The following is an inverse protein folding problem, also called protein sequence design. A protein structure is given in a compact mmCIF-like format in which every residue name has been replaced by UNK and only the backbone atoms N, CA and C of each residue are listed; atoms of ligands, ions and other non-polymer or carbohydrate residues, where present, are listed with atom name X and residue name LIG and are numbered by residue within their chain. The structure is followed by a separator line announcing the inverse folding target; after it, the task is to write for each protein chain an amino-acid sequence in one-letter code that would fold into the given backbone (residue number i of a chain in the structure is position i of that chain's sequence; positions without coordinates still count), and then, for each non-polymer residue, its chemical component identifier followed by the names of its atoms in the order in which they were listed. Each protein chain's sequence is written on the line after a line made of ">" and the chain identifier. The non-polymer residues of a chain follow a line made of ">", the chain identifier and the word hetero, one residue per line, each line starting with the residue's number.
data_IF_814105559832
#
_entry.id   IF_814105559832
#
_cell.length_a   1.000
_cell.length_b   1.000
_cell.length_c   1.000
_cell.angle_alpha   90.00
_cell.angle_beta   90.00
_cell.angle_gamma   90.00
#
_symmetry.space_group_name_H-M   'P 1'
#
loop_
_entity.id
_entity.type
_entity.pdbx_description
1 polymer ?
#
# COMPACT_ATOMS: atom_id res chain seq x y z
N UNK A 1 -2.58 -40.19 31.01
CA UNK A 1 -2.24 -39.99 29.88
C UNK A 1 -2.45 -38.41 28.83
N UNK A 2 -1.51 -37.83 29.28
CA UNK A 2 -1.55 -36.12 28.66
C UNK A 2 -1.41 -36.21 27.45
N UNK A 3 -2.97 -36.38 26.73
CA UNK A 3 -3.26 -35.68 25.38
C UNK A 3 -2.67 -33.83 25.58
N UNK A 4 -1.76 -33.75 24.72
CA UNK A 4 -1.28 -32.39 24.92
C UNK A 4 -2.63 -31.67 23.95
N UNK A 5 -3.54 -31.10 24.32
CA UNK A 5 -4.50 -29.89 23.35
C UNK A 5 -3.91 -28.50 23.49
N UNK A 6 -3.21 -28.82 22.46
CA UNK A 6 -2.55 -27.63 21.31
C UNK A 6 -3.49 -27.20 20.52
N UNK A 7 -4.35 -27.10 20.30
CA UNK A 7 -5.72 -26.35 19.68
C UNK A 7 -5.81 -25.15 19.84
N UNK A 8 -4.61 -24.44 20.31
CA UNK A 8 -4.72 -23.02 20.16
C UNK A 8 -5.38 -22.24 18.86
N UNK A 9 -6.28 -21.79 19.77
CA UNK A 9 -7.65 -21.18 19.09
C UNK A 9 -6.84 -19.67 18.10
N UNK A 10 -7.26 -19.29 17.01
CA UNK A 10 -6.61 -18.01 16.04
C UNK A 10 -6.56 -16.88 17.06
N UNK A 11 -7.82 -16.77 17.58
CA UNK A 11 -8.07 -15.55 19.02
C UNK A 11 -6.52 -15.67 19.58
N UNK A 12 -6.51 -16.66 20.02
CA UNK A 12 -5.13 -16.60 21.33
C UNK A 12 -3.99 -16.27 20.87
N UNK A 13 -3.45 -17.01 19.64
CA UNK A 13 -2.98 -17.04 19.05
C UNK A 13 -2.34 -15.19 18.56
N UNK A 14 -3.42 -14.52 18.49
CA UNK A 14 -3.28 -13.08 18.18
C UNK A 14 -3.65 -12.41 18.90
N UNK A 15 -3.79 -12.45 20.14
CA UNK A 15 -3.61 -12.17 21.38
C UNK A 15 -2.47 -11.78 22.29
N UNK A 16 -1.83 -12.40 21.88
CA UNK A 16 -0.48 -12.89 22.15
C UNK A 16 0.68 -12.16 22.14
N UNK A 17 0.22 -11.39 20.47
CA UNK A 17 1.51 -10.19 19.66
C UNK A 17 0.83 -8.37 20.85
N UNK A 18 2.00 -8.16 21.33
CA UNK A 18 1.39 -6.91 21.36
C UNK A 18 1.44 -5.96 20.07
N UNK A 19 1.46 -4.69 20.33
CA UNK A 19 0.89 -3.13 19.35
C UNK A 19 2.09 -3.45 18.51
N UNK A 20 3.70 -3.25 19.25
CA UNK A 20 4.68 -3.21 18.28
C UNK A 20 4.97 -4.34 17.15
N UNK A 21 4.71 -5.74 17.81
CA UNK A 21 4.71 -6.88 16.94
C UNK A 21 4.39 -6.53 15.31
N UNK A 22 2.67 -6.16 15.51
CA UNK A 22 2.06 -5.54 14.63
C UNK A 22 2.35 -4.77 13.55
N UNK A 23 3.64 -3.87 13.97
CA UNK A 23 3.56 -2.51 12.88
C UNK A 23 5.52 -2.98 12.26
N UNK A 24 5.99 -4.18 13.21
CA UNK A 24 6.89 -5.18 12.61
C UNK A 24 7.01 -5.55 11.36
N UNK A 25 5.73 -6.26 11.46
CA UNK A 25 4.46 -7.18 10.60
C UNK A 25 4.56 -6.39 9.39
N UNK A 26 3.99 -4.87 9.85
CA UNK A 26 3.75 -3.97 8.66
C UNK A 26 5.41 -3.90 7.81
N UNK A 27 5.82 -3.21 8.71
CA UNK A 27 7.15 -2.63 8.30
C UNK A 27 7.97 -4.20 6.97
N UNK A 28 8.03 -5.32 7.74
CA UNK A 28 8.56 -6.78 7.01
C UNK A 28 7.56 -6.59 5.67
N UNK A 29 6.12 -7.03 5.74
CA UNK A 29 5.38 -7.05 4.69
C UNK A 29 5.77 -6.21 3.79
N UNK A 30 5.49 -4.55 4.12
CA UNK A 30 4.99 -3.64 3.23
C UNK A 30 6.43 -3.26 2.21
N UNK A 31 7.75 -3.39 3.28
CA UNK A 31 8.85 -3.46 2.56
C UNK A 31 9.17 -4.39 1.51
N UNK A 32 8.91 -5.88 2.02
CA UNK A 32 8.35 -7.12 0.72
C UNK A 32 8.10 -6.88 -0.54
N UNK A 33 6.97 -6.32 -0.32
CA UNK A 33 6.02 -5.60 -1.30
C UNK A 33 6.72 -4.49 -2.39
N UNK A 34 7.48 -3.81 -1.28
CA UNK A 34 7.53 -2.77 -2.31
C UNK A 34 9.38 -3.32 -3.18
N UNK A 35 9.79 -3.81 -2.72
CA UNK A 35 11.35 -4.60 -3.17
C UNK A 35 10.33 -5.09 -3.72
N UNK A 36 9.68 -5.90 -3.96
CA UNK A 36 9.17 -7.05 -5.28
C UNK A 36 8.86 -6.31 -6.28
N UNK A 37 7.68 -5.11 -6.09
CA UNK A 37 7.31 -4.18 -6.90
C UNK A 37 8.43 -3.11 -8.15
N UNK A 38 9.42 -3.52 -7.46
CA UNK A 38 10.32 -2.29 -7.63
C UNK A 38 11.46 -3.29 -8.75
N UNK A 39 11.76 -4.63 -8.51
CA UNK A 39 12.05 -5.55 -8.78
C UNK A 39 11.53 -6.30 -10.26
N UNK A 40 9.90 -6.30 -10.63
CA UNK A 40 9.24 -6.61 -11.68
C UNK A 40 9.01 -5.80 -12.62
N UNK A 41 9.25 -4.85 -12.36
CA UNK A 41 9.06 -3.76 -13.35
C UNK A 41 9.86 -2.20 -13.45
N UNK A 42 10.94 -2.49 -14.17
CA UNK A 42 12.05 -1.60 -14.86
C UNK A 42 11.30 0.01 -14.94
N UNK A 43 10.38 -0.16 -16.34
CA UNK A 43 9.47 0.24 -16.94
C UNK A 43 7.74 0.51 -16.31
N UNK A 44 7.61 1.13 -15.15
CA UNK A 44 6.18 0.87 -14.90
C UNK A 44 5.58 1.91 -15.03
N UNK A 45 4.17 1.58 -15.74
CA UNK A 45 3.44 2.92 -15.96
C UNK A 45 2.92 4.05 -14.81
N UNK A 46 2.57 5.37 -14.66
CA UNK A 46 2.52 5.97 -14.07
C UNK A 46 1.73 6.06 -12.73
N UNK A 47 0.29 4.98 -13.18
CA UNK A 47 -0.16 4.88 -11.78
C UNK A 47 0.61 3.50 -11.26
N UNK A 48 1.26 2.82 -11.62
CA UNK A 48 1.92 1.79 -10.71
C UNK A 48 3.10 2.38 -10.07
N UNK A 49 3.51 3.37 -10.45
CA UNK A 49 4.86 4.38 -9.96
C UNK A 49 3.69 5.04 -8.61
N UNK A 50 2.56 5.57 -9.00
CA UNK A 50 1.53 6.22 -8.27
C UNK A 50 1.63 5.48 -6.84
N UNK A 51 1.17 4.42 -7.17
CA UNK A 51 1.05 2.82 -6.55
C UNK A 51 2.09 2.62 -5.30
N UNK A 52 3.59 2.63 -6.19
CA UNK A 52 4.57 2.46 -5.34
C UNK A 52 4.91 3.18 -4.24
N UNK A 53 4.66 4.75 -4.53
CA UNK A 53 4.56 6.11 -3.76
C UNK A 53 3.61 5.84 -2.63
N UNK A 54 2.46 6.11 -2.78
CA UNK A 54 1.56 5.19 -1.74
C UNK A 54 2.18 4.43 -0.68
N UNK A 55 2.46 3.08 -1.18
CA UNK A 55 3.06 2.40 -0.77
C UNK A 55 3.87 2.44 0.20
N UNK A 56 5.20 3.24 -0.15
CA UNK A 56 6.49 3.66 0.48
C UNK A 56 5.99 4.65 1.76
N UNK A 57 5.42 5.95 1.28
CA UNK A 57 4.88 6.95 2.24
C UNK A 57 3.69 5.86 3.68
N UNK A 58 3.00 5.12 3.32
CA UNK A 58 2.43 3.89 4.31
C UNK A 58 2.84 3.59 5.07
N UNK A 59 4.22 2.80 4.94
CA UNK A 59 5.58 2.41 5.37
C UNK A 59 6.03 2.96 6.26
N UNK A 60 6.74 4.17 5.40
CA UNK A 60 7.30 5.10 6.34
C UNK A 60 6.52 5.53 7.45
N UNK A 61 5.70 5.69 7.51
CA UNK A 61 4.75 6.48 8.49
C UNK A 61 4.58 5.58 9.50
N UNK A 62 4.63 4.38 9.85
CA UNK A 62 4.28 3.57 10.24
C UNK A 62 6.12 3.18 11.08
N UNK A 63 6.98 3.17 9.86
CA UNK A 63 8.48 3.65 10.44
C UNK A 63 8.46 4.64 11.46
N UNK A 64 8.03 5.49 11.35
CA UNK A 64 8.51 6.71 12.18
C UNK A 64 7.56 6.48 13.43
N UNK A 65 6.00 6.20 13.56
CA UNK A 65 5.67 5.65 14.31
C UNK A 65 6.08 4.83 15.45
N UNK A 66 6.96 3.81 15.07
CA UNK A 66 7.52 2.65 15.87
C UNK A 66 8.34 3.70 16.89
N UNK A 67 9.15 4.64 16.52
CA UNK A 67 10.07 5.74 16.70
C UNK A 67 9.33 6.21 17.91
N UNK A 68 8.13 6.67 18.15
CA UNK A 68 6.95 7.31 19.24
C UNK A 68 6.38 7.03 19.45
N UNK A 69 6.60 5.98 21.05
CA UNK A 69 5.63 5.68 21.80
C UNK A 69 4.42 6.26 22.03
N UNK A 70 4.19 7.43 22.25
CA UNK A 70 2.79 8.17 22.66
C UNK A 70 1.96 8.80 21.75
N UNK A 71 2.10 8.56 20.55
CA UNK A 71 1.00 9.02 19.55
C UNK A 71 0.98 8.18 18.22
N UNK A 72 0.24 7.29 18.34
CA UNK A 72 0.14 5.80 17.43
C UNK A 72 -1.27 6.16 16.59
N UNK A 73 -2.12 6.65 16.67
CA UNK A 73 -3.51 6.94 16.22
C UNK A 73 -3.45 8.02 14.93
N UNK A 74 -2.70 9.36 15.19
CA UNK A 74 -2.48 10.13 13.73
C UNK A 74 -1.42 8.91 12.49
N UNK A 75 -0.38 8.59 13.33
CA UNK A 75 0.30 8.06 12.41
C UNK A 75 -0.55 7.14 11.72
N UNK A 76 -0.94 5.93 12.10
CA UNK A 76 -1.72 4.93 11.81
C UNK A 76 -3.02 5.91 10.64
N UNK A 77 -3.85 6.68 11.36
CA UNK A 77 -4.59 7.47 10.16
C UNK A 77 -4.00 7.82 9.32
N UNK A 78 -2.59 7.96 8.94
CA UNK A 78 -2.05 9.20 7.98
C UNK A 78 -1.48 7.70 6.85
N UNK A 79 -0.91 6.72 7.69
CA UNK A 79 -0.76 5.06 6.70
C UNK A 79 -1.95 5.08 5.97
N UNK A 80 -3.50 4.97 7.00
CA UNK A 80 -4.27 4.44 6.20
C UNK A 80 -4.55 5.16 4.98
N UNK A 81 -4.43 6.50 5.34
CA UNK A 81 -4.85 7.24 3.85
C UNK A 81 -3.93 6.99 2.85
N UNK A 82 -2.63 6.88 3.04
CA UNK A 82 -2.14 6.56 2.03
C UNK A 82 -2.12 5.26 1.22
N UNK A 83 -2.50 4.35 2.09
CA UNK A 83 -3.09 2.92 1.42
C UNK A 83 -4.61 3.00 0.97
N UNK A 84 -5.20 3.60 1.18
CA UNK A 84 -6.40 3.92 0.62
C UNK A 84 -6.37 4.45 -0.77
N UNK A 85 -5.59 5.73 -0.77
CA UNK A 85 -4.99 6.45 -2.04
C UNK A 85 -4.60 5.31 -2.54
N UNK A 86 -3.28 4.45 -2.38
CA UNK A 86 -2.93 3.09 -3.30
C UNK A 86 -4.28 2.27 -3.82
N UNK A 87 -4.68 1.97 -3.32
CA UNK A 87 -6.55 0.94 -3.36
C UNK A 87 -6.85 2.07 -4.66
N UNK A 88 -7.04 2.96 -4.34
CA UNK A 88 -8.02 4.06 -5.18
C UNK A 88 -7.36 4.37 -6.80
N UNK A 89 -6.16 4.63 -7.09
CA UNK A 89 -5.18 4.42 -8.24
C UNK A 89 -5.04 3.27 -8.50
N UNK A 90 -5.29 1.96 -8.05
CA UNK A 90 -4.71 0.37 -8.28
C UNK A 90 -6.29 0.12 -8.96
N UNK A 91 -7.57 0.59 -8.65
CA UNK A 91 -8.77 0.09 -8.73
C UNK A 91 -8.83 1.09 -10.47
N UNK A 92 -8.53 2.44 -10.00
CA UNK A 92 -7.93 3.19 -11.70
C UNK A 92 -7.59 2.42 -12.44
N UNK A 93 -6.43 1.88 -12.23
CA UNK A 93 -5.80 1.06 -13.44
C UNK A 93 -6.69 -0.02 -13.95
N UNK A 94 -7.09 -1.07 -12.93
CA UNK A 94 -8.08 -1.68 -13.09
C UNK A 94 -9.14 -1.32 -14.00
N UNK A 95 -9.65 -0.64 -13.76
CA UNK A 95 -10.77 -0.05 -14.59
C UNK A 95 -10.08 0.77 -16.12
N UNK A 96 -9.32 1.55 -16.30
CA UNK A 96 -8.55 1.65 -17.57
C UNK A 96 -8.41 0.44 -18.28
N UNK A 97 -7.86 -0.71 -17.97
CA UNK A 97 -7.62 -2.00 -18.16
C UNK A 97 -8.98 -2.84 -18.81
N UNK A 98 -9.67 -2.87 -18.29
CA UNK A 98 -11.12 -3.54 -18.24
C UNK A 98 -12.19 -2.31 -18.99
N UNK A 99 -11.88 -0.99 -19.38
CA UNK A 99 -12.60 -0.15 -20.11
C UNK A 99 -11.74 0.06 -21.59
N UNK A 100 -11.81 -0.37 -22.62
CA UNK A 100 -11.32 0.35 -23.69
C UNK A 100 -11.32 1.62 -24.47
N UNK A 101 -10.63 2.80 -24.06
CA UNK A 101 -10.63 4.15 -24.49
C UNK A 101 -11.14 4.72 -23.24
N UNK A 102 -10.65 4.15 -21.87
CA UNK A 102 -10.95 5.08 -20.98
C UNK A 102 -9.42 5.64 -20.06
N UNK A 103 -8.34 5.47 -20.86
CA UNK A 103 -6.94 6.22 -20.63
C UNK A 103 -6.89 7.55 -21.27
N UNK A 104 -6.24 9.10 -20.86
CA UNK A 104 -5.68 9.26 -21.84
C UNK A 104 -5.25 9.13 -23.10
N UNK A 105 -6.06 9.13 -24.48
CA UNK A 105 -5.52 8.62 -25.31
C UNK A 105 -4.08 9.62 -26.69
N UNK A 106 -4.30 10.87 -25.81
CA UNK A 106 -3.34 11.46 -26.47
C UNK A 106 -1.80 12.28 -25.75
N UNK A 107 -1.55 11.79 -24.38
CA UNK A 107 -1.23 12.00 -23.42
C UNK A 107 0.35 11.02 -23.44
N UNK A 108 1.61 11.88 -23.80
CA UNK A 108 2.50 10.80 -23.76
C UNK A 108 2.80 10.09 -22.19
N UNK A 109 3.55 9.17 -22.13
CA UNK A 109 3.90 8.18 -21.22
C UNK A 109 4.87 9.43 -20.42
N UNK A 110 4.74 9.16 -18.87
CA UNK A 110 5.21 9.63 -17.55
C UNK A 110 7.22 10.35 -17.91
N UNK A 111 7.79 9.45 -18.28
CA UNK A 111 9.42 9.00 -18.63
C UNK A 111 9.35 10.80 -19.58
N UNK A 112 8.98 10.57 -21.09
CA UNK A 112 8.35 11.34 -21.67
C UNK A 112 8.37 12.66 -20.98
N UNK A 113 7.63 12.98 -20.36
CA UNK A 113 7.25 14.47 -19.42
C UNK A 113 8.14 15.08 -18.47
N UNK A 114 9.28 13.89 -17.84
CA UNK A 114 10.27 14.69 -17.32
C UNK A 114 11.38 14.49 -17.97
N UNK A 115 11.71 13.91 -19.22
CA UNK A 115 12.78 14.02 -20.11
C UNK A 115 13.00 15.36 -20.84
N UNK A 116 11.60 15.58 -21.03
CA UNK A 116 11.50 17.00 -21.66
C UNK A 116 10.71 18.44 -20.93
N UNK A 117 11.38 18.07 -19.70
CA UNK A 117 10.84 18.87 -18.31
C UNK A 117 9.84 19.70 -18.54
N UNK A 118 8.74 19.18 -19.03
CA UNK A 118 7.29 19.00 -18.81
C UNK A 118 7.05 19.86 -17.10
N UNK A 119 5.99 20.84 -17.43
CA UNK A 119 5.55 21.53 -16.04
C UNK A 119 4.78 20.75 -14.89
N UNK A 120 5.62 20.91 -13.61
CA UNK A 120 4.82 19.61 -12.69
C UNK A 120 3.35 19.26 -12.24
N UNK A 121 2.50 20.45 -13.24
CA UNK A 121 1.53 20.06 -12.96
C UNK A 121 0.78 19.25 -14.19
N UNK A 122 1.36 19.03 -15.03
CA UNK A 122 1.26 17.93 -16.17
C UNK A 122 1.62 16.62 -15.58
N UNK A 123 2.88 16.78 -14.79
CA UNK A 123 3.67 15.18 -14.41
C UNK A 123 2.50 14.47 -13.44
N UNK A 124 2.16 15.31 -12.29
CA UNK A 124 1.22 15.39 -11.11
C UNK A 124 -0.11 14.42 -11.85
N UNK A 125 -0.97 15.34 -13.01
CA UNK A 125 -1.80 15.12 -13.28
C UNK A 125 -1.97 13.67 -14.71
N UNK A 126 -0.76 13.16 -15.20
CA UNK A 126 -0.55 11.62 -15.45
C UNK A 126 -0.56 11.08 -14.86
N UNK A 127 0.18 11.12 -13.54
CA UNK A 127 0.57 9.82 -12.26
C UNK A 127 -1.03 10.04 -11.74
N UNK A 128 -1.92 11.04 -11.50
CA UNK A 128 -3.07 10.49 -10.98
C UNK A 128 -4.20 10.12 -12.17
N UNK A 129 -4.34 10.58 -13.08
CA UNK A 129 -5.04 10.13 -14.67
C UNK A 129 -4.65 8.96 -15.57
N UNK A 130 -3.81 8.85 -15.59
CA UNK A 130 -3.33 7.68 -16.14
C UNK A 130 -2.57 8.16 -17.80
N UNK A 131 -1.64 7.20 -18.24
CA UNK A 131 -1.59 7.19 -19.78
C UNK A 131 -1.81 6.35 -20.42
N UNK A 132 -1.92 5.80 -21.82
CA UNK A 132 -1.98 4.86 -22.74
C UNK A 132 -1.59 3.39 -22.28
N UNK A 133 0.10 3.95 -21.85
CA UNK A 133 0.77 2.86 -21.49
C UNK A 133 -0.17 1.64 -20.27
N UNK A 134 -0.45 2.29 -19.02
CA UNK A 134 -1.80 1.90 -18.46
C UNK A 134 -3.02 1.08 -18.95
N UNK A 135 -3.20 0.98 -19.72
CA UNK A 135 -3.75 0.31 -20.32
C UNK A 135 -3.27 -1.27 -20.68
N UNK A 136 -2.28 -1.82 -20.74
CA UNK A 136 -1.67 -2.98 -21.01
C UNK A 136 -1.93 -3.86 -19.54
N UNK A 137 -2.67 -5.09 -20.31
CA UNK A 137 -3.07 -5.92 -19.31
C UNK A 137 -2.29 -6.76 -18.58
N UNK A 138 -2.42 -6.63 -17.76
CA UNK A 138 -1.23 -6.87 -16.30
C UNK A 138 -2.31 -7.49 -14.76
N UNK A 139 -1.17 -8.27 -14.30
CA UNK A 139 -2.10 -8.93 -12.80
C UNK A 139 -1.65 -7.95 -11.59
N UNK A 140 -0.30 -7.07 -11.99
CA UNK A 140 0.11 -6.17 -10.92
C UNK A 140 -0.44 -4.99 -10.27
N UNK A 141 -2.06 -4.30 -11.21
CA UNK A 141 -2.70 -3.49 -9.96
C UNK A 141 -3.83 -4.14 -9.33
N UNK A 142 -4.12 -5.59 -9.52
CA UNK A 142 -4.82 -6.67 -8.46
C UNK A 142 -3.91 -6.66 -7.92
N UNK A 143 -2.69 -7.13 -7.67
CA UNK A 143 -1.69 -7.87 -6.57
C UNK A 143 -1.63 -6.94 -5.64
N UNK A 144 -1.39 -5.22 -6.14
CA UNK A 144 -1.37 -4.51 -5.68
C UNK A 144 -2.41 -4.05 -4.24
N UNK A 145 -3.73 -3.99 -5.02
CA UNK A 145 -4.48 -4.13 -4.30
C UNK A 145 -4.97 -4.81 -2.86
N UNK A 146 -4.25 -6.59 -3.22
CA UNK A 146 -4.49 -7.44 -2.34
C UNK A 146 -3.37 -7.26 -1.32
N UNK A 147 -1.93 -6.34 -1.76
CA UNK A 147 -1.20 -5.98 -0.79
C UNK A 147 -1.58 -4.66 0.34
N UNK A 148 -2.12 -3.55 -0.55
CA UNK A 148 -3.19 -2.73 0.39
C UNK A 148 -4.24 -3.22 1.33
N UNK A 149 -4.98 -4.21 0.82
CA UNK A 149 -5.84 -4.75 1.48
C UNK A 149 -5.24 -5.19 2.64
N UNK A 150 -4.58 -6.33 2.38
CA UNK A 150 -3.22 -7.22 3.53
C UNK A 150 -2.65 -6.00 4.81
N UNK A 151 -2.28 -4.69 4.27
CA UNK A 151 -1.53 -4.20 5.49
C UNK A 151 -2.64 -3.34 5.34
N UNK A 152 -4.03 -2.64 5.55
CA UNK A 152 -4.89 -1.93 6.23
C UNK A 152 -5.28 -3.22 7.17
N UNK A 153 -5.54 -4.21 7.04
CA UNK A 153 -5.76 -5.68 7.87
C UNK A 153 -4.59 -5.63 9.22
N UNK A 154 -3.32 -5.52 8.82
CA UNK A 154 -2.68 -5.76 9.62
C UNK A 154 -2.70 -4.09 10.65
N UNK A 155 -2.79 -3.41 10.39
CA UNK A 155 -2.69 -1.56 10.56
C UNK A 155 -4.18 -2.22 11.46
N UNK A 156 -5.43 -2.61 11.07
CA UNK A 156 -6.60 -2.48 12.29
C UNK A 156 -5.99 -3.32 13.14
N UNK A 157 -5.63 -4.65 13.21
CA UNK A 157 -4.84 -5.22 14.40
C UNK A 157 -4.15 -4.31 15.22
N UNK A 158 -3.12 -3.77 14.73
CA UNK A 158 -2.12 -2.83 15.39
C UNK A 158 -3.25 -1.95 16.23
N UNK A 159 -4.24 -1.06 15.43
CA UNK A 159 -5.19 -0.01 16.33
C UNK A 159 -5.66 -0.49 17.28
N UNK A 160 -6.39 -2.42 16.70
CA UNK A 160 -7.51 -2.80 18.09
C UNK A 160 -6.21 -3.19 19.26
N UNK A 161 -4.80 -3.68 18.99
CA UNK A 161 -4.22 -4.27 20.28
C UNK A 161 -4.40 -2.82 20.91
N UNK A 162 -3.43 -2.03 20.29
CA UNK A 162 -3.11 -0.66 21.35
C UNK A 162 -4.62 0.08 21.76
N UNK A 163 -5.30 -0.12 21.54
CA UNK A 163 -7.01 0.46 22.15
C UNK A 163 -7.39 -0.13 23.44
N UNK A 164 -6.70 -1.67 23.02
CA UNK A 164 -6.76 -2.76 24.66
C UNK A 164 -5.81 -2.25 25.99
N UNK A 165 -4.42 -2.46 25.28
CA UNK A 165 -3.03 -1.71 25.84
C UNK A 165 -3.25 -0.56 26.43
N UNK A 166 -4.07 0.51 26.26
CA UNK A 166 -4.15 1.87 27.05
C UNK A 166 -5.62 1.44 27.32
N UNK A 167 -6.47 0.80 27.49
CA UNK A 167 -7.53 0.54 28.60
C UNK A 167 -7.56 -0.37 30.02
N UNK A 168 -6.18 -0.15 30.02
CA UNK A 168 -6.08 -1.61 30.98
C UNK A 168 -4.77 -0.82 31.84
#
# INVERSE_FOLDING_TARGET
>A
MPGAQIAMSLGELLQRFNSRDWSLAILFFGSAFLATALLIQVSACSLCMTQRFFMACGVLVVSVSLLHERAPLPYAVLAALFWLAGCAVALRQLWIQYVPGAASSCGPGIDFLIAYEYPLSSIIKTMLTGSGDCAEPSVIPLLALGGFAFLLGLLFFHLKKRKLEISQ
#
